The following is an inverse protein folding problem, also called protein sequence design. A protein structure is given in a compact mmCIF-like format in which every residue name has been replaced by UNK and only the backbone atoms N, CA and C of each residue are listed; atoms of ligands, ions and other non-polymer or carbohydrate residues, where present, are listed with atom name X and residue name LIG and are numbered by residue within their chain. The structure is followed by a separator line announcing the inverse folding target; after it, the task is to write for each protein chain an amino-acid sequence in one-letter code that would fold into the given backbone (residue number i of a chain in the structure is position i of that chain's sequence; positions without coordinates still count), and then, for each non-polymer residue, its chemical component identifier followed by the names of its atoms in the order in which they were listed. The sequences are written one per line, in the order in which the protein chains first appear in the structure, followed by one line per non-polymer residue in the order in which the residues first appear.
data_IF_173022925409
#
_entry.id   IF_173022925409
#
_cell.length_a   1.000
_cell.length_b   1.000
_cell.length_c   1.000
_cell.angle_alpha   90.00
_cell.angle_beta   90.00
_cell.angle_gamma   90.00
#
_symmetry.space_group_name_H-M   'P 1'
#
loop_
_entity.id
_entity.type
_entity.pdbx_description
1 polymer ?
#
# COMPACT_ATOMS: atom_id res chain seq x y z
N UNK A 1 4.23 15.35 1.34
CA UNK A 1 3.41 14.27 0.98
C UNK A 1 2.41 14.09 2.12
N UNK A 2 1.06 13.70 1.79
CA UNK A 2 0.33 13.72 3.24
C UNK A 2 0.13 11.69 3.30
N UNK A 3 0.78 10.90 4.57
CA UNK A 3 0.50 9.26 4.11
C UNK A 3 -0.29 9.25 4.57
N UNK A 4 -0.66 9.49 5.41
CA UNK A 4 -2.69 9.57 5.89
C UNK A 4 -3.09 10.48 6.56
N UNK A 5 -4.76 10.35 6.87
CA UNK A 5 -5.48 11.85 7.10
C UNK A 5 -6.20 10.42 8.46
N UNK A 6 -6.32 10.70 9.94
CA UNK A 6 -6.73 10.27 10.94
C UNK A 6 -7.80 11.52 11.40
N UNK A 7 -8.90 11.15 11.54
CA UNK A 7 -9.49 12.01 11.96
C UNK A 7 -11.29 11.29 12.18
N UNK A 8 -12.49 12.20 12.12
CA UNK A 8 -14.15 11.69 11.90
C UNK A 8 -14.48 11.78 10.71
N UNK A 9 -15.12 10.96 10.32
CA UNK A 9 -15.39 10.58 9.31
C UNK A 9 -16.86 11.79 9.18
N UNK A 10 -16.86 12.86 8.18
CA UNK A 10 -17.87 13.84 8.49
C UNK A 10 -18.93 13.61 7.44
N UNK A 11 -18.48 13.06 6.06
CA UNK A 11 -19.54 12.43 5.10
C UNK A 11 -19.09 11.84 4.51
N UNK A 12 -19.53 10.76 4.15
CA UNK A 12 -19.16 9.53 3.59
C UNK A 12 -20.24 9.16 1.58
N UNK A 13 -19.86 9.14 0.62
CA UNK A 13 -20.38 8.66 -0.65
C UNK A 13 -19.23 7.64 -1.35
N UNK A 14 -20.01 7.01 -2.39
CA UNK A 14 -19.74 5.98 -2.71
C UNK A 14 -17.93 6.03 -3.40
N UNK A 15 -17.92 7.16 -3.80
CA UNK A 15 -16.52 8.01 -4.45
C UNK A 15 -16.03 8.89 -3.46
N UNK A 16 -16.27 9.45 -2.47
CA UNK A 16 -15.64 10.60 -1.73
C UNK A 16 -16.14 10.02 -0.36
N UNK A 17 -14.84 10.27 0.37
CA UNK A 17 -14.94 10.08 2.42
C UNK A 17 -14.26 11.65 2.70
N UNK A 18 -15.02 12.20 3.50
CA UNK A 18 -14.72 13.40 4.23
C UNK A 18 -14.36 13.39 5.71
N UNK A 19 -12.84 13.03 5.84
CA UNK A 19 -12.60 13.23 7.10
C UNK A 19 -11.62 14.26 7.67
N UNK A 20 -12.34 15.15 8.58
CA UNK A 20 -11.58 16.06 9.38
C UNK A 20 -11.11 15.69 10.13
N UNK A 21 -9.90 16.42 10.86
CA UNK A 21 -8.86 16.32 11.34
C UNK A 21 -8.47 17.97 11.72
N UNK A 22 -8.38 18.14 13.02
CA UNK A 22 -7.64 19.38 13.39
C UNK A 22 -8.80 20.31 13.16
N UNK A 23 -10.13 20.53 12.73
CA UNK A 23 -10.90 20.96 12.11
C UNK A 23 -10.67 21.60 10.31
N UNK A 24 -9.76 20.97 9.75
CA UNK A 24 -9.89 20.64 8.20
C UNK A 24 -10.73 19.56 8.24
N UNK A 25 -11.83 19.91 6.71
CA UNK A 25 -12.31 18.69 6.10
C UNK A 25 -11.06 18.01 5.01
N UNK A 26 -10.73 17.11 4.72
CA UNK A 26 -10.33 16.22 3.57
C UNK A 26 -11.22 15.62 2.79
N UNK A 27 -11.57 16.28 1.78
CA UNK A 27 -12.35 15.26 0.46
C UNK A 27 -11.70 14.28 -0.43
N UNK A 28 -11.26 12.69 0.18
CA UNK A 28 -10.84 12.03 -0.24
C UNK A 28 -11.61 10.96 -1.51
N UNK A 29 -10.85 11.25 -2.21
CA UNK A 29 -11.36 10.01 -3.44
C UNK A 29 -11.19 8.55 -2.65
N UNK A 30 -12.44 7.74 -2.89
CA UNK A 30 -11.98 6.54 -2.23
C UNK A 30 -12.38 5.42 -3.40
N UNK A 31 -12.04 4.52 -3.13
CA UNK A 31 -12.95 3.07 -4.44
C UNK A 31 -13.66 2.06 -3.60
N UNK A 32 -15.04 1.79 -3.81
CA UNK A 32 -15.57 0.87 -3.25
C UNK A 32 -15.68 0.14 -2.48
N UNK A 33 -14.56 -1.09 -1.94
CA UNK A 33 -14.18 -1.59 -0.69
C UNK A 33 -13.62 -0.34 0.23
N UNK A 34 -13.09 0.64 0.33
CA UNK A 34 -13.02 1.65 0.96
C UNK A 34 -14.60 2.31 1.82
N UNK A 35 -15.22 2.47 0.75
CA UNK A 35 -16.90 2.84 0.98
C UNK A 35 -17.36 2.10 2.02
N UNK A 36 -17.38 0.27 1.66
CA UNK A 36 -18.36 -0.77 2.08
C UNK A 36 -17.26 -0.82 3.60
N UNK A 37 -15.97 -0.70 3.67
CA UNK A 37 -15.65 -0.51 5.20
C UNK A 37 -15.87 0.99 5.97
N UNK A 38 -16.28 2.18 5.59
CA UNK A 38 -16.63 2.97 6.12
C UNK A 38 -18.11 3.07 6.42
N UNK A 39 -19.33 2.14 5.56
CA UNK A 39 -20.40 2.54 5.98
C UNK A 39 -20.91 2.17 7.12
N UNK A 40 -21.17 2.83 8.07
CA UNK A 40 -21.81 2.96 9.36
C UNK A 40 -21.00 3.68 10.04
N UNK A 41 -20.22 4.24 9.94
CA UNK A 41 -18.55 4.44 10.64
C UNK A 41 -19.06 6.23 10.81
N UNK A 42 -19.82 6.53 10.09
CA UNK A 42 -19.89 8.44 10.23
C UNK A 42 -20.02 9.08 11.44
N UNK A 43 -19.41 10.31 11.87
CA UNK A 43 -19.33 10.66 12.89
C UNK A 43 -18.12 9.90 13.96
N UNK A 44 -17.54 9.13 13.06
CA UNK A 44 -16.51 8.30 14.15
C UNK A 44 -15.13 8.37 13.38
N UNK A 45 -13.87 8.31 14.36
CA UNK A 45 -12.71 8.57 13.73
C UNK A 45 -12.35 7.11 13.15
N UNK A 46 -11.57 7.37 11.75
CA UNK A 46 -11.67 6.82 10.86
C UNK A 46 -9.84 7.14 10.29
N UNK A 47 -9.03 6.23 9.99
CA UNK A 47 -8.16 5.98 9.10
C UNK A 47 -7.99 6.10 8.17
N UNK A 48 -7.70 6.97 6.98
CA UNK A 48 -7.16 5.91 5.56
C UNK A 48 -5.72 6.69 5.54
N UNK A 49 -4.95 5.59 4.65
CA UNK A 49 -4.06 6.39 3.79
C UNK A 49 -3.92 6.75 2.70
N UNK A 50 -3.14 7.43 2.62
CA UNK A 50 -3.43 8.76 1.38
C UNK A 50 -2.21 8.48 -0.08
N UNK A 51 -2.59 8.47 -0.97
CA UNK A 51 -2.07 8.75 -2.02
C UNK A 51 -2.23 10.43 -2.78
N UNK A 52 -1.39 11.36 -2.88
CA UNK A 52 -1.31 12.88 -3.14
C UNK A 52 -1.24 12.64 -4.91
N UNK A 53 -2.42 13.66 -5.49
CA UNK A 53 -1.93 13.73 -6.84
C UNK A 53 -1.96 14.78 -7.21
N UNK A 54 -1.01 15.53 -7.46
CA UNK A 54 -0.87 17.28 -7.66
C UNK A 54 -0.49 17.44 -9.11
N UNK A 55 -1.73 17.93 -9.56
CA UNK A 55 -1.28 18.41 -11.02
C UNK A 55 -1.19 20.23 -11.49
N UNK A 56 -1.38 20.42 -12.89
CA UNK A 56 -1.34 22.31 -12.60
C UNK A 56 -2.57 22.85 -12.04
N UNK A 57 -3.88 21.74 -12.26
CA UNK A 57 -5.25 22.28 -12.09
C UNK A 57 -6.04 21.66 -10.96
N UNK A 58 -5.22 20.06 -10.30
CA UNK A 58 -5.83 19.59 -9.34
C UNK A 58 -5.05 19.54 -8.57
N UNK A 59 -5.71 19.11 -7.31
CA UNK A 59 -4.86 18.45 -6.29
C UNK A 59 -6.07 17.45 -5.40
N UNK A 60 -5.50 16.29 -5.68
CA UNK A 60 -6.51 15.20 -5.51
C UNK A 60 -5.58 14.50 -4.65
N UNK A 61 -6.56 13.71 -3.26
CA UNK A 61 -6.49 12.94 -2.33
C UNK A 61 -7.01 11.78 -3.06
N UNK A 62 -6.30 10.41 -2.90
CA UNK A 62 -7.03 9.47 -3.06
C UNK A 62 -6.79 8.83 -1.76
N UNK A 63 -7.87 7.98 -0.84
CA UNK A 63 -7.39 7.23 -0.05
C UNK A 63 -8.08 5.63 0.61
N UNK A 64 -7.08 4.80 0.66
CA UNK A 64 -7.21 3.52 1.21
C UNK A 64 -7.13 3.06 2.24
N UNK A 65 -7.69 1.95 3.08
CA UNK A 65 -8.34 1.55 4.43
C UNK A 65 -7.10 0.98 4.87
N UNK A 66 -6.05 0.01 3.67
CA UNK A 66 -4.52 -0.34 4.26
C UNK A 66 -3.30 0.17 3.07
N UNK A 67 -2.38 -0.01 4.06
CA UNK A 67 -0.95 0.38 3.50
C UNK A 67 -0.71 -0.42 1.85
N UNK A 68 -1.46 -1.71 1.97
CA UNK A 68 -1.20 -3.11 1.02
C UNK A 68 -2.16 -2.50 -0.42
N UNK A 69 -3.02 -1.90 -0.07
CA UNK A 69 -4.20 -1.05 -0.79
C UNK A 69 -3.25 0.01 -1.32
N UNK A 70 -3.35 0.66 -0.76
CA UNK A 70 -2.01 1.94 -1.39
C UNK A 70 -1.31 1.82 -2.41
N UNK A 71 -0.39 0.73 -1.98
CA UNK A 71 1.10 0.26 -2.65
C UNK A 71 0.28 -0.25 -3.86
N UNK A 72 -1.15 -0.97 -4.12
CA UNK A 72 -1.32 -1.19 -5.19
C UNK A 72 -1.85 -0.97 -5.92
N UNK A 73 -2.17 0.58 -5.79
CA UNK A 73 -3.07 1.95 -6.09
C UNK A 73 -1.85 2.45 -6.88
N UNK A 74 -0.51 2.77 -6.04
CA UNK A 74 0.71 3.47 -6.67
C UNK A 74 0.96 2.07 -7.62
N UNK A 75 1.22 1.64 -7.46
CA UNK A 75 1.78 0.31 -8.89
C UNK A 75 1.08 0.42 -10.01
N UNK A 76 -0.54 0.02 -10.01
CA UNK A 76 -0.85 0.37 -10.86
C UNK A 76 -1.12 1.63 -11.83
N UNK A 77 -0.18 2.89 -10.88
CA UNK A 77 0.08 4.30 -11.57
C UNK A 77 1.11 4.23 -12.52
N UNK A 78 2.01 3.39 -12.04
CA UNK A 78 3.37 3.50 -12.97
C UNK A 78 3.07 2.91 -13.80
N UNK A 79 2.27 2.23 -14.38
CA UNK A 79 2.10 1.79 -16.09
C UNK A 79 1.28 2.72 -16.79
N UNK A 80 1.77 2.94 -17.87
CA UNK A 80 1.76 3.99 -19.46
C UNK A 80 -0.20 3.46 -19.53
N UNK A 81 -0.54 4.45 -19.11
CA UNK A 81 -1.76 4.25 -19.99
C UNK A 81 -3.00 4.54 -18.42
N UNK A 82 -2.57 4.25 -17.18
CA UNK A 82 -3.04 4.22 -15.77
C UNK A 82 -2.85 5.49 -15.53
N UNK A 83 -4.19 6.22 -14.82
CA UNK A 83 -4.13 7.12 -14.66
C UNK A 83 -4.92 6.68 -13.01
N UNK A 84 -4.85 7.84 -12.53
CA UNK A 84 -5.83 7.70 -10.42
C UNK A 84 -7.36 7.33 -10.91
N UNK A 85 -7.65 7.73 -12.08
CA UNK A 85 -9.12 7.26 -12.22
C UNK A 85 -9.39 5.89 -12.31
N UNK A 86 -8.49 5.16 -13.16
CA UNK A 86 -8.58 3.89 -13.82
C UNK A 86 -8.02 3.60 -12.79
N UNK A 87 -6.84 3.16 -12.00
CA UNK A 87 -6.60 2.37 -11.23
C UNK A 87 -7.42 2.64 -9.87
N UNK A 88 -8.53 3.70 -9.60
CA UNK A 88 -9.52 3.62 -8.60
C UNK A 88 -10.53 2.82 -8.97
N UNK A 89 -11.46 2.68 -10.40
CA UNK A 89 -11.54 1.62 -11.21
C UNK A 89 -11.48 0.18 -10.81
N UNK A 90 -10.40 0.20 -11.19
CA UNK A 90 -9.97 -1.29 -10.90
C UNK A 90 -10.09 -2.27 -9.72
N UNK A 91 -9.71 -1.34 -8.48
CA UNK A 91 -9.98 -1.34 -7.31
C UNK A 91 -11.06 -0.86 -6.37
N UNK A 92 -12.01 -0.87 -7.56
CA UNK A 92 -13.62 -0.74 -6.87
C UNK A 92 -14.19 -1.64 -8.09
N UNK A 93 -13.83 -2.38 -9.10
CA UNK A 93 -14.46 -3.55 -9.93
C UNK A 93 -13.43 -5.03 -9.14
N UNK A 94 -12.65 -5.15 -8.63
CA UNK A 94 -12.03 -6.08 -7.67
C UNK A 94 -11.67 -6.01 -6.55
N UNK A 95 -11.00 -6.64 -5.60
CA UNK A 95 -10.48 -6.49 -4.42
C UNK A 95 -9.29 -6.80 -4.45
N UNK A 96 -8.47 -6.29 -3.74
CA UNK A 96 -6.74 -6.00 -3.28
C UNK A 96 -6.22 -7.09 -3.88
N UNK A 97 -6.63 -8.70 -3.10
CA UNK A 97 -6.46 -9.85 -3.39
C UNK A 97 -6.72 -10.44 -4.86
N UNK A 98 -8.13 -10.19 -5.03
CA UNK A 98 -8.55 -10.25 -6.40
C UNK A 98 -7.62 -9.67 -7.48
N UNK A 99 -7.17 -8.26 -7.61
CA UNK A 99 -6.42 -7.29 -8.46
C UNK A 99 -4.85 -8.24 -8.36
N UNK A 100 -4.26 -8.70 -7.33
CA UNK A 100 -3.15 -9.48 -7.11
C UNK A 100 -2.83 -10.74 -7.86
N UNK A 101 -4.09 -11.41 -7.72
CA UNK A 101 -4.41 -12.80 -8.39
C UNK A 101 -4.23 -12.54 -9.80
N UNK A 102 -5.20 -11.52 -10.69
CA UNK A 102 -5.23 -11.31 -11.84
C UNK A 102 -4.25 -11.09 -12.50
N UNK A 103 -3.38 -10.52 -12.13
CA UNK A 103 -2.07 -9.79 -12.41
C UNK A 103 -0.96 -10.88 -12.43
N UNK A 104 -0.77 -11.41 -11.03
CA UNK A 104 0.40 -12.97 -10.71
C UNK A 104 -0.16 -13.73 -11.90
N UNK A 105 -1.55 -13.88 -12.40
CA UNK A 105 -1.85 -15.46 -12.94
C UNK A 105 -2.04 -14.96 -14.86
N UNK A 106 -1.97 -13.97 -14.93
CA UNK A 106 -1.69 -12.94 -16.20
C UNK A 106 -2.86 -13.23 -16.74
N UNK A 107 -4.80 -12.72 -16.22
CA UNK A 107 -5.76 -12.99 -17.14
C UNK A 107 -6.20 -11.40 -17.28
N UNK A 108 -5.02 -10.73 -18.49
CA UNK A 108 -5.95 -9.58 -18.87
C UNK A 108 -7.34 -9.80 -19.32
N UNK A 109 -7.80 -10.87 -19.60
CA UNK A 109 -9.39 -10.68 -19.90
C UNK A 109 -9.87 -10.04 -19.05
N UNK A 110 -9.99 -10.60 -17.56
CA UNK A 110 -10.80 -9.96 -16.91
C UNK A 110 -10.48 -8.57 -16.29
N UNK A 111 -9.49 -8.26 -15.87
CA UNK A 111 -8.69 -6.31 -16.62
C UNK A 111 -9.76 -5.90 -17.13
N UNK A 112 -9.51 -6.33 -18.64
CA UNK A 112 -10.26 -5.48 -19.80
C UNK A 112 -12.26 -5.66 -19.55
N UNK A 113 -12.35 -5.85 -18.55
CA UNK A 113 -13.70 -5.85 -18.13
C UNK A 113 -14.38 -4.39 -17.48
N UNK A 114 -13.13 -3.75 -16.89
CA UNK A 114 -13.10 -2.44 -16.15
C UNK A 114 -13.17 -1.75 -16.88
N UNK A 115 -14.60 -0.60 -16.76
CA UNK A 115 -14.48 0.76 -17.70
C UNK A 115 -13.39 1.61 -18.02
N UNK A 116 -13.06 1.71 -18.95
CA UNK A 116 -11.96 2.70 -19.70
C UNK A 116 -10.70 2.11 -19.55
N UNK A 117 -10.67 0.48 -19.21
CA UNK A 117 -9.63 -0.26 -19.35
C UNK A 117 -9.22 -0.70 -20.33
N UNK A 118 -8.48 -0.46 -21.72
CA UNK A 118 -8.86 -1.36 -22.72
C UNK A 118 -8.24 -2.73 -22.66
N UNK A 119 -7.66 -3.68 -24.08
CA UNK A 119 -7.17 -4.72 -23.88
C UNK A 119 -6.05 -4.79 -23.87
N UNK A 120 -5.17 -3.79 -24.96
CA UNK A 120 -4.00 -3.06 -24.71
C UNK A 120 -3.54 -2.81 -23.49
N UNK A 121 -3.80 -1.85 -22.45
CA UNK A 121 -3.52 -1.48 -21.43
C UNK A 121 -3.87 -2.37 -20.62
N UNK A 122 -5.03 -3.66 -20.71
CA UNK A 122 -5.03 -4.98 -19.58
C UNK A 122 -3.79 -5.52 -19.38
N UNK A 123 -3.32 -5.64 -20.94
CA UNK A 123 -2.15 -6.79 -21.73
C UNK A 123 -0.94 -6.00 -20.50
N UNK A 124 -0.25 -4.54 -20.79
CA UNK A 124 0.54 -3.68 -20.19
C UNK A 124 0.48 -3.89 -18.73
N UNK A 125 -0.83 -3.99 -17.97
CA UNK A 125 -0.52 -4.18 -16.72
C UNK A 125 -0.11 -4.94 -16.21
N UNK A 126 -0.60 -6.65 -16.73
CA UNK A 126 -0.12 -8.12 -16.76
C UNK A 126 1.28 -7.80 -16.78
N UNK A 127 1.84 -7.80 -17.91
CA UNK A 127 3.61 -7.74 -18.31
C UNK A 127 4.52 -6.43 -17.26
N UNK A 128 4.35 -5.15 -17.02
CA UNK A 128 4.58 -4.59 -16.36
C UNK A 128 4.80 -4.98 -14.93
N UNK A 129 3.68 -5.66 -14.19
CA UNK A 129 3.72 -5.63 -12.91
C UNK A 129 3.40 -7.35 -12.25
N UNK A 130 3.48 -8.04 -12.87
CA UNK A 130 3.43 -10.38 -12.67
C UNK A 130 4.75 -9.99 -11.66
N UNK A 131 5.84 -9.37 -12.13
CA UNK A 131 6.72 -10.07 -10.87
C UNK A 131 6.73 -8.98 -9.83
N UNK A 132 6.09 -7.91 -9.42
CA UNK A 132 6.00 -6.91 -8.46
C UNK A 132 4.89 -7.18 -7.74
N UNK A 133 4.04 -7.74 -8.46
CA UNK A 133 3.16 -7.40 -7.30
C UNK A 133 2.76 -8.82 -6.63
N UNK A 134 3.73 -9.92 -6.49
CA UNK A 134 3.80 -10.53 -5.33
C UNK A 134 4.46 -9.92 -4.11
N UNK A 135 5.30 -8.97 -4.28
CA UNK A 135 5.89 -8.37 -3.22
C UNK A 135 5.36 -7.47 -2.64
N UNK A 136 3.92 -6.96 -2.91
CA UNK A 136 3.12 -5.95 -2.09
C UNK A 136 2.61 -7.15 -1.04
N UNK A 137 2.91 -6.77 0.30
CA UNK A 137 2.13 -7.18 1.14
C UNK A 137 0.66 -6.53 1.65
N UNK A 138 -0.53 -7.65 1.13
CA UNK A 138 -1.88 -6.87 1.86
C UNK A 138 -2.42 -7.57 2.68
N UNK A 139 -2.70 -6.64 3.73
CA UNK A 139 -3.47 -7.44 4.94
C UNK A 139 -4.71 -7.24 4.86
N UNK A 140 -4.69 -9.16 4.56
CA UNK A 140 -5.49 -9.57 4.18
C UNK A 140 -6.72 -9.43 5.23
N UNK A 141 -7.62 -8.64 5.28
CA UNK A 141 -8.96 -8.90 5.65
C UNK A 141 -8.82 -8.42 7.20
N UNK A 142 -8.60 -7.29 7.66
CA UNK A 142 -8.97 -6.52 8.95
C UNK A 142 -9.86 -5.59 8.70
N UNK A 143 -10.86 -5.37 8.76
CA UNK A 143 -11.94 -4.56 8.67
C UNK A 143 -11.59 -3.21 9.85
N UNK A 144 -11.30 -1.78 8.80
CA UNK A 144 -10.45 -0.67 9.91
C UNK A 144 -11.00 -0.30 11.19
N UNK A 145 -10.64 -0.54 12.39
CA UNK A 145 -11.28 -0.74 13.45
C UNK A 145 -11.30 -1.23 14.60
N UNK A 146 -10.56 -2.80 14.64
CA UNK A 146 -10.08 -3.81 15.23
C UNK A 146 -8.76 -4.18 15.82
N UNK A 147 -8.08 -3.63 16.99
CA UNK A 147 -6.64 -4.22 16.75
C UNK A 147 -6.66 -6.12 16.73
N UNK A 148 -6.85 -6.40 15.98
CA UNK A 148 -6.56 -7.58 15.70
C UNK A 148 -4.94 -8.17 15.97
N UNK A 149 -4.93 -8.62 17.17
CA UNK A 149 -3.98 -9.55 17.94
C UNK A 149 -3.75 -10.94 16.90
N UNK A 150 -2.87 -10.49 15.95
CA UNK A 150 -2.64 -11.69 14.69
C UNK A 150 -1.15 -12.30 16.09
N UNK A 151 -1.82 -13.96 16.01
CA UNK A 151 -0.48 -14.91 16.44
C UNK A 151 0.78 -14.57 15.46
N UNK A 152 1.69 -14.05 16.25
CA UNK A 152 3.02 -13.09 15.46
C UNK A 152 3.52 -15.03 15.02
N UNK A 153 3.88 -15.05 13.80
CA UNK A 153 4.32 -16.43 12.95
C UNK A 153 5.95 -15.47 12.03
N UNK A 154 6.14 -14.22 12.21
CA UNK A 154 7.42 -13.77 11.91
C UNK A 154 8.15 -13.78 13.33
N UNK A 155 9.11 -14.61 13.18
CA UNK A 155 10.26 -14.50 13.99
C UNK A 155 10.96 -13.22 15.24
N UNK A 156 10.37 -12.49 15.64
CA UNK A 156 11.46 -10.92 15.77
C UNK A 156 12.77 -10.75 15.29
N UNK A 157 13.23 -11.60 14.87
CA UNK A 157 14.91 -11.48 14.23
C UNK A 157 14.31 -11.59 12.54
N UNK A 158 13.05 -11.60 11.67
CA UNK A 158 12.74 -11.42 10.66
C UNK A 158 12.56 -10.10 10.67
N UNK A 159 11.78 -9.40 11.90
CA UNK A 159 11.22 -8.02 11.49
C UNK A 159 12.48 -7.13 11.51
N UNK A 160 13.24 -7.44 12.64
CA UNK A 160 14.74 -6.98 12.62
C UNK A 160 15.36 -6.75 11.39
N UNK A 161 15.47 -7.83 10.56
CA UNK A 161 15.99 -7.63 9.30
C UNK A 161 15.62 -7.36 7.98
N UNK A 162 14.28 -7.04 8.39
CA UNK A 162 13.12 -6.07 7.14
C UNK A 162 13.74 -4.69 7.38
N UNK A 163 13.72 -4.58 8.70
CA UNK A 163 13.39 -3.25 8.96
C UNK A 163 14.87 -2.58 8.97
N UNK A 164 16.35 -3.35 9.27
CA UNK A 164 17.65 -2.86 9.26
C UNK A 164 17.66 -2.60 8.03
N UNK A 165 17.68 -3.56 6.61
CA UNK A 165 17.52 -3.26 5.08
C UNK A 165 17.10 -2.38 4.60
N UNK A 166 15.72 -2.14 4.88
CA UNK A 166 15.01 -0.92 4.65
C UNK A 166 15.88 0.07 4.72
N UNK A 167 16.46 0.19 6.03
CA UNK A 167 17.17 1.50 6.63
C UNK A 167 18.20 1.96 6.16
N UNK A 168 18.92 0.49 5.47
CA UNK A 168 20.19 1.01 4.73
C UNK A 168 20.16 1.00 3.65
N UNK A 169 18.66 0.81 2.91
CA UNK A 169 18.60 1.09 1.10
C UNK A 169 18.56 2.53 1.36
N UNK A 170 17.64 2.75 2.44
CA UNK A 170 17.13 4.74 2.48
C UNK A 170 18.44 5.36 2.35
N UNK A 171 19.29 4.79 2.90
CA UNK A 171 20.93 5.28 3.49
C UNK A 171 21.91 5.32 2.14
N UNK A 172 21.38 4.80 1.03
CA UNK A 172 22.19 4.72 -0.28
C UNK A 172 22.93 3.27 -0.60
N UNK A 173 22.46 2.63 0.56
CA UNK A 173 23.76 0.62 -0.03
C UNK A 173 22.43 0.12 -0.42
N UNK A 174 23.06 -0.85 -1.29
CA UNK A 174 22.32 -1.74 -2.00
C UNK A 174 22.08 -2.54 -1.43
N UNK A 175 20.62 -3.15 -1.65
CA UNK A 175 19.59 -3.68 -0.21
C UNK A 175 20.27 -5.58 -0.49
N UNK A 176 20.99 -6.01 -1.62
CA UNK A 176 21.22 -7.31 -2.04
C UNK A 176 22.87 -7.11 -1.01
N UNK A 177 23.48 -6.32 -0.50
CA UNK A 177 24.67 -6.18 0.32
C UNK A 177 24.35 -5.68 1.59
N UNK A 178 23.18 -5.21 1.67
CA UNK A 178 22.94 -4.72 2.74
C UNK A 178 22.35 -5.84 3.95
N UNK A 179 21.60 -7.19 3.08
CA UNK A 179 20.82 -8.24 3.57
C UNK A 179 21.94 -9.18 3.77
N UNK A 180 22.95 -9.18 3.07
CA UNK A 180 24.06 -9.87 3.75
C UNK A 180 24.73 -9.48 4.73
N UNK A 181 24.81 -8.44 4.68
CA UNK A 181 25.63 -8.17 5.87
C UNK A 181 25.06 -8.25 7.35
N UNK A 182 23.39 -8.01 7.50
CA UNK A 182 22.31 -7.83 8.66
C UNK A 182 22.08 -9.54 8.61
N UNK A 183 22.33 -10.46 7.76
CA UNK A 183 22.38 -11.82 7.77
C UNK A 183 23.39 -12.36 8.77
N UNK A 184 24.73 -11.81 8.61
CA UNK A 184 25.87 -12.30 9.21
C UNK A 184 25.43 -11.79 10.39
N UNK A 185 25.31 -10.60 10.72
CA UNK A 185 25.06 -10.32 12.33
C UNK A 185 23.95 -10.69 13.12
N UNK A 186 22.79 -10.84 12.05
CA UNK A 186 21.52 -11.64 13.37
C UNK A 186 21.97 -12.95 13.43
N UNK A 187 22.66 -14.21 12.68
CA UNK A 187 23.53 -15.05 12.89
C UNK A 187 24.26 -15.03 14.17
N UNK A 188 24.68 -14.16 14.68
CA UNK A 188 25.88 -14.03 15.35
C UNK A 188 24.88 -13.68 16.33
N UNK A 189 24.10 -12.83 16.75
CA UNK A 189 23.16 -12.29 17.72
C UNK A 189 21.58 -12.14 17.47
N UNK A 190 20.69 -13.52 17.30
CA UNK A 190 19.24 -12.85 16.89
C UNK A 190 18.81 -11.81 17.83
N UNK A 191 18.71 -11.68 19.10
CA UNK A 191 18.51 -10.74 19.69
C UNK A 191 18.75 -9.03 19.50
N UNK A 192 19.44 -8.73 18.60
CA UNK A 192 20.27 -7.25 18.72
C UNK A 192 18.71 -6.56 18.49
N UNK A 193 18.47 -5.18 19.19
CA UNK A 193 17.84 -4.35 18.46
C UNK A 193 18.16 -3.74 16.74
N UNK A 194 17.14 -3.39 16.20
CA UNK A 194 17.41 -2.74 15.02
C UNK A 194 18.49 -2.15 14.91
N UNK A 195 18.42 -0.63 15.83
CA UNK A 195 19.72 0.41 15.64
C UNK A 195 20.87 -0.19 15.95
N UNK A 196 20.89 -1.13 16.91
CA UNK A 196 22.22 -2.09 17.03
C UNK A 196 22.76 -2.13 15.63
N UNK A 197 21.85 -3.27 14.72
CA UNK A 197 21.98 -3.51 14.03
C UNK A 197 22.27 -2.84 12.33
N UNK A 198 21.73 -2.49 12.62
CA UNK A 198 22.38 -0.74 11.35
C UNK A 198 23.40 -0.49 11.90
N UNK A 199 23.97 -0.11 13.00
CA UNK A 199 24.84 0.96 13.26
C UNK A 199 26.52 -0.37 12.72
N UNK A 200 26.53 -1.40 13.35
CA UNK A 200 27.26 -2.62 12.87
C UNK A 200 27.56 -3.20 11.71
N UNK A 201 26.28 -2.84 11.04
CA UNK A 201 26.10 -3.03 9.56
C UNK A 201 26.94 -2.06 9.02
N UNK A 202 26.11 -0.30 9.34
CA UNK A 202 27.32 0.53 8.86
C UNK A 202 29.01 0.79 8.84
N UNK A 203 29.34 -0.50 9.83
CA UNK A 203 30.64 -0.79 9.54
C UNK A 203 31.77 -1.67 9.04
N UNK A 204 30.27 -2.24 8.66
CA UNK A 204 31.06 -3.56 7.69
C UNK A 204 30.30 -3.09 6.21
N UNK A 205 30.25 -2.12 5.91
CA UNK A 205 29.52 -1.91 4.50
C UNK A 205 30.28 -0.55 3.82
#
# INVERSE_FOLDING_TARGET
MIDYIKGILSELTPTIAVVEAAGVGYAINIALPAYSALVGKEQKECRLYTTEIIREDTHDLFGFPSKGERALFDMLMTVSGIGANTARMILSAFSASEVRQIIATGNAKALSQVKGLGPKTAQRVIVDLKDKVLKVELEDGAPAGVPLEIPDMSSPAMEVKEEAVGALTMLGFPAATSGKVVDKILREDPTLPVEKVIKLALKML
#
